data_IF_386060044787
#
_entry.id   IF_386060044787
#
_cell.length_a   1.000
_cell.length_b   1.000
_cell.length_c   1.000
_cell.angle_alpha   90.00
_cell.angle_beta   90.00
_cell.angle_gamma   90.00
#
_symmetry.space_group_name_H-M   'P 1'
#
loop_
_entity.id
_entity.type
_entity.pdbx_description
1 polymer ?
#
# COMPACT_ATOMS: atom_id res chain seq x y z
N UNK A 1 -20.76 -2.52 -10.77
CA UNK A 1 -19.84 -1.66 -11.26
C UNK A 1 -19.34 -1.17 -9.96
N UNK A 2 -18.12 -2.07 -9.27
CA UNK A 2 -16.97 -2.71 -9.98
C UNK A 2 -16.88 -3.96 -9.01
N UNK A 3 -17.32 -5.42 -9.99
CA UNK A 3 -16.29 -6.47 -9.24
C UNK A 3 -15.89 -7.40 -9.77
N UNK A 4 -14.42 -6.55 -10.19
CA UNK A 4 -13.45 -7.36 -11.26
C UNK A 4 -12.09 -6.72 -10.19
N UNK A 5 -10.56 -7.37 -9.60
CA UNK A 5 -9.66 -7.02 -9.12
C UNK A 5 -8.95 -6.49 -10.69
N UNK A 6 -8.81 -6.46 -11.63
CA UNK A 6 -8.15 -5.60 -13.07
C UNK A 6 -8.81 -4.62 -12.99
N UNK A 7 -10.09 -3.86 -12.14
CA UNK A 7 -10.91 -2.70 -12.69
C UNK A 7 -10.26 -1.91 -11.33
N UNK A 8 -9.76 -2.12 -10.84
CA UNK A 8 -9.74 -1.26 -9.54
C UNK A 8 -8.38 -0.47 -9.94
N UNK A 9 -8.65 0.81 -10.63
CA UNK A 9 -8.11 2.09 -10.61
C UNK A 9 -6.98 2.40 -9.28
N UNK A 10 -5.73 2.27 -9.23
CA UNK A 10 -4.92 2.93 -7.58
C UNK A 10 -4.72 4.59 -8.11
N UNK A 11 -4.14 4.73 -7.08
CA UNK A 11 -3.78 6.13 -7.10
C UNK A 11 -2.38 6.42 -7.17
N UNK A 12 -1.78 7.13 -8.05
CA UNK A 12 -0.20 7.45 -8.29
C UNK A 12 0.66 6.73 -7.43
N UNK A 13 1.56 5.87 -7.90
CA UNK A 13 2.31 4.96 -6.91
C UNK A 13 1.95 3.97 -6.25
N UNK A 14 0.75 3.14 -6.64
CA UNK A 14 -0.26 2.64 -6.17
C UNK A 14 -0.23 1.45 -7.19
N UNK A 15 -0.31 -0.01 -6.81
CA UNK A 15 -1.05 -1.08 -7.62
C UNK A 15 -2.03 -1.78 -7.05
N UNK A 16 -2.55 -2.54 -7.99
CA UNK A 16 -3.74 -3.14 -7.24
C UNK A 16 -3.24 -4.93 -6.74
N UNK A 17 -3.49 -4.96 -5.65
CA UNK A 17 -2.81 -6.65 -5.07
C UNK A 17 -3.67 -7.43 -5.42
N UNK A 18 -2.86 -8.14 -5.64
CA UNK A 18 -3.94 -9.40 -5.78
C UNK A 18 -4.28 -10.51 -4.39
N UNK A 19 -3.39 -10.12 -3.79
CA UNK A 19 -3.37 -10.29 -1.88
C UNK A 19 -2.73 -9.26 -1.26
N UNK A 20 -3.81 -8.58 -0.64
CA UNK A 20 -2.89 -6.88 -0.14
C UNK A 20 -2.54 -7.79 1.55
N UNK A 21 -1.31 -7.26 1.99
CA UNK A 21 -0.47 -6.93 2.85
C UNK A 21 -1.23 -6.27 4.57
N UNK A 22 -1.33 -6.96 5.49
CA UNK A 22 -1.97 -6.56 6.65
C UNK A 22 -0.92 -4.92 7.26
N UNK A 23 0.16 -5.05 6.61
CA UNK A 23 1.41 -4.10 7.17
C UNK A 23 1.88 -3.82 5.92
N UNK A 24 0.95 -2.72 5.37
CA UNK A 24 1.92 -2.01 4.55
C UNK A 24 2.91 -0.96 4.81
N UNK A 25 4.32 -1.18 4.64
CA UNK A 25 4.93 0.45 5.22
C UNK A 25 4.43 1.27 5.03
N UNK A 26 4.63 1.78 6.66
CA UNK A 26 4.19 3.70 6.69
C UNK A 26 5.44 4.33 6.67
N UNK A 27 5.01 5.77 6.69
CA UNK A 27 6.05 6.93 6.51
C UNK A 27 6.28 6.92 8.27
N UNK A 28 7.35 7.82 8.35
CA UNK A 28 7.39 7.78 10.12
C UNK A 28 7.33 6.59 10.91
N UNK A 29 6.79 5.34 10.99
CA UNK A 29 6.93 4.00 10.99
C UNK A 29 8.08 2.98 11.22
N UNK A 30 8.26 2.29 12.19
CA UNK A 30 9.42 1.47 12.07
C UNK A 30 8.34 0.28 10.92
N UNK A 31 9.63 -0.35 10.42
CA UNK A 31 9.15 -1.16 9.64
C UNK A 31 8.63 -2.48 10.26
N UNK A 32 7.05 -2.99 10.49
CA UNK A 32 6.56 -4.33 10.84
C UNK A 32 7.20 -5.67 10.18
N UNK A 33 7.57 -6.49 11.24
CA UNK A 33 8.29 -7.68 10.55
C UNK A 33 7.29 -8.75 11.03
N UNK A 34 6.02 -8.48 11.54
CA UNK A 34 5.49 -9.72 12.04
C UNK A 34 3.76 -9.32 11.42
N UNK A 35 3.10 -9.61 10.70
CA UNK A 35 1.21 -9.12 10.11
C UNK A 35 0.60 -10.20 10.38
N UNK A 36 -0.35 -10.30 10.01
CA UNK A 36 -1.19 -11.64 10.30
C UNK A 36 -0.89 -11.84 8.51
N UNK A 37 -1.30 -13.20 8.46
CA UNK A 37 -1.60 -13.64 6.94
C UNK A 37 -2.90 -13.47 6.48
N UNK A 38 -3.64 -12.50 6.70
CA UNK A 38 -4.40 -11.88 6.15
C UNK A 38 -4.26 -11.35 5.03
N UNK A 39 -5.24 -12.17 3.67
CA UNK A 39 -5.35 -11.51 2.42
C UNK A 39 -6.08 -10.44 2.60
N UNK A 40 -5.63 -9.17 2.15
CA UNK A 40 -6.90 -8.14 1.81
C UNK A 40 -7.27 -8.12 0.69
N UNK A 41 -8.64 -8.01 0.19
CA UNK A 41 -8.48 -8.34 -1.23
C UNK A 41 -9.11 -6.84 -2.01
N UNK A 42 -9.24 -6.41 -2.73
CA UNK A 42 -9.58 -5.06 -3.70
C UNK A 42 -8.63 -4.42 -2.99
N UNK A 43 -7.65 -4.05 -2.89
CA UNK A 43 -6.96 -3.12 -2.16
C UNK A 43 -5.91 -2.59 -2.91
N UNK A 44 -5.47 -1.09 -2.93
CA UNK A 44 -4.27 -0.54 -3.60
C UNK A 44 -2.68 -0.77 -2.95
N UNK A 45 -1.55 -1.19 -3.06
CA UNK A 45 -0.83 -0.93 -2.58
C UNK A 45 0.45 -0.33 -2.55
N UNK A 46 0.74 0.50 -2.05
CA UNK A 46 2.03 1.19 -2.53
C UNK A 46 3.53 0.32 -3.42
N UNK A 47 3.94 0.59 -4.56
CA UNK A 47 4.36 0.27 -5.37
C UNK A 47 6.09 -0.13 -4.57
N UNK A 48 6.87 -1.13 -4.78
CA UNK A 48 7.94 -0.80 -4.46
C UNK A 48 9.02 0.47 -4.21
N UNK A 49 9.60 0.75 -3.06
CA UNK A 49 10.06 1.73 -3.22
C UNK A 49 9.35 3.57 -2.45
N UNK A 50 8.40 2.82 -2.49
CA UNK A 50 7.05 4.53 -1.54
C UNK A 50 6.90 3.33 0.11
N UNK A 51 6.24 4.37 0.49
CA UNK A 51 5.66 4.21 1.59
C UNK A 51 4.06 4.53 1.88
N UNK A 52 3.45 4.29 2.43
CA UNK A 52 2.09 5.39 2.89
C UNK A 52 2.12 6.25 3.49
N UNK A 53 2.32 7.58 3.67
CA UNK A 53 2.34 8.57 4.29
C UNK A 53 0.91 8.93 5.51
N UNK A 54 1.15 9.86 6.11
CA UNK A 54 -0.26 9.96 6.75
C UNK A 54 -1.36 10.62 6.04
N UNK A 55 -1.52 10.84 5.05
CA UNK A 55 -2.12 11.60 3.94
C UNK A 55 -3.24 10.79 3.19
N UNK A 56 -2.49 9.13 3.35
CA UNK A 56 -3.07 8.11 2.74
C UNK A 56 -2.44 7.71 1.27
N UNK A 57 -1.60 8.80 0.55
CA UNK A 57 -0.64 8.77 -0.54
C UNK A 57 0.93 7.73 -0.67
N UNK A 58 1.01 7.57 -1.27
CA UNK A 58 2.34 6.57 -1.28
C UNK A 58 3.46 7.11 -2.18
N UNK A 59 4.06 7.69 -0.92
CA UNK A 59 5.60 8.57 -1.42
C UNK A 59 6.97 8.44 -1.08
N UNK A 60 7.83 8.77 -2.31
CA UNK A 60 9.37 7.82 -1.93
C UNK A 60 9.83 7.85 -0.77
N UNK A 61 10.41 6.99 -0.84
CA UNK A 61 11.13 6.60 0.25
C UNK A 61 12.00 7.58 0.64
N UNK A 62 12.04 8.51 1.44
CA UNK A 62 13.25 9.58 1.75
C UNK A 62 13.08 10.28 3.01
N UNK A 63 13.64 11.61 3.03
CA UNK A 63 13.73 12.38 4.23
C UNK A 63 12.53 13.14 4.46
N UNK A 64 11.22 12.99 3.08
CA UNK A 64 10.42 13.75 2.96
C UNK A 64 9.40 12.50 3.35
N UNK A 65 9.62 11.22 3.17
CA UNK A 65 8.29 10.67 4.02
C UNK A 65 7.58 10.75 5.42
N UNK A 66 6.36 11.77 5.08
CA UNK A 66 5.96 11.88 6.72
C UNK A 66 4.57 11.31 6.59
#
# INVERSE_FOLDING_TARGET
MDSNPKDLSCPPNEEPAECGKACEPKCNEPQQNICTEECIENVCECVTGYKRATNGTCVKIGPDCQ
#
